data_IF_403056412062
#
_entry.id   IF_403056412062
#
_cell.length_a   1.000
_cell.length_b   1.000
_cell.length_c   1.000
_cell.angle_alpha   90.00
_cell.angle_beta   90.00
_cell.angle_gamma   90.00
#
_symmetry.space_group_name_H-M   'P 1'
#
loop_
_entity.id
_entity.type
_entity.pdbx_description
1 polymer ?
#
# COMPACT_ATOMS: atom_id res chain seq x y z
N UNK A 1 -3.42 -5.98 -16.86
CA UNK A 1 -2.47 -7.14 -15.72
C UNK A 1 -1.14 -6.01 -15.47
N UNK A 2 -1.44 -5.22 -14.26
CA UNK A 2 -0.70 -4.45 -13.51
C UNK A 2 -0.12 -5.01 -11.88
N UNK A 3 -1.51 -5.78 -11.90
CA UNK A 3 -1.31 -5.70 -9.91
C UNK A 3 -0.50 -6.78 -9.66
N UNK A 4 -0.42 -7.75 -10.04
CA UNK A 4 1.26 -8.96 -9.94
C UNK A 4 2.24 -8.23 -9.30
N UNK A 5 3.33 -7.31 -10.15
CA UNK A 5 3.89 -6.87 -11.00
C UNK A 5 4.39 -5.52 -9.60
N UNK A 6 2.86 -4.78 -9.42
CA UNK A 6 3.21 -3.96 -8.40
C UNK A 6 2.89 -4.14 -6.63
N UNK A 7 2.35 -5.14 -6.63
CA UNK A 7 2.68 -6.53 -5.69
C UNK A 7 4.04 -7.25 -5.29
N UNK A 8 4.69 -7.27 -6.66
CA UNK A 8 6.03 -8.21 -6.08
C UNK A 8 6.90 -6.64 -5.50
N UNK A 9 6.81 -5.48 -6.36
CA UNK A 9 7.66 -4.52 -6.05
C UNK A 9 7.42 -4.17 -5.00
N UNK A 10 6.37 -3.57 -3.91
CA UNK A 10 5.62 -3.56 -2.79
C UNK A 10 6.60 -4.39 -1.86
N UNK A 11 6.58 -5.66 -2.39
CA UNK A 11 7.08 -7.22 -1.61
C UNK A 11 8.57 -6.57 -1.29
N UNK A 12 9.48 -6.78 -2.50
CA UNK A 12 10.86 -6.18 -2.55
C UNK A 12 11.13 -5.06 -1.62
N UNK A 13 10.37 -3.76 -1.69
CA UNK A 13 10.53 -2.75 -0.72
C UNK A 13 10.36 -3.09 0.49
N UNK A 14 9.12 -4.11 1.19
CA UNK A 14 9.53 -4.51 2.88
C UNK A 14 10.83 -5.29 2.84
N UNK A 15 11.09 -5.89 1.82
CA UNK A 15 12.47 -6.94 2.15
C UNK A 15 13.36 -6.53 2.41
N UNK A 16 13.80 -5.30 1.89
CA UNK A 16 14.69 -4.30 1.38
C UNK A 16 14.74 -3.89 2.71
N UNK A 17 13.96 -2.89 2.79
CA UNK A 17 13.86 -2.23 4.46
C UNK A 17 14.18 -3.04 5.40
N UNK A 18 13.29 -4.20 5.49
CA UNK A 18 13.33 -5.37 6.53
C UNK A 18 14.80 -6.20 6.95
N UNK A 19 15.40 -6.62 6.06
CA UNK A 19 16.59 -7.28 5.78
C UNK A 19 17.57 -7.17 7.11
N UNK A 20 18.25 -7.77 7.65
CA UNK A 20 18.80 -7.80 8.72
C UNK A 20 20.40 -7.02 8.22
N UNK A 21 21.00 -6.45 8.90
CA UNK A 21 22.28 -5.24 8.30
C UNK A 21 21.61 -4.50 7.43
N UNK A 22 20.47 -4.13 6.39
CA UNK A 22 19.58 -2.93 6.38
C UNK A 22 20.20 -1.77 6.46
N UNK A 23 21.08 -0.86 5.79
CA UNK A 23 21.36 0.46 5.79
C UNK A 23 20.13 1.52 6.42
N UNK A 24 18.74 1.12 5.65
CA UNK A 24 17.34 1.76 5.51
C UNK A 24 16.86 2.26 7.03
N UNK A 25 17.61 2.38 8.04
CA UNK A 25 17.04 2.94 9.49
C UNK A 25 16.94 3.83 9.79
N UNK A 26 15.54 4.53 10.47
CA UNK A 26 15.01 5.48 11.33
C UNK A 26 13.34 5.97 10.77
N UNK A 27 12.99 6.81 11.50
CA UNK A 27 11.99 7.60 10.78
C UNK A 27 11.29 7.50 9.36
N UNK A 28 12.04 7.99 8.58
CA UNK A 28 11.79 7.91 7.02
C UNK A 28 11.82 6.48 6.92
N UNK A 29 12.18 5.66 6.81
CA UNK A 29 11.98 4.09 6.26
C UNK A 29 10.81 3.48 6.57
N UNK A 30 10.48 3.90 7.73
CA UNK A 30 9.35 3.76 8.87
C UNK A 30 8.08 4.16 8.05
N UNK A 31 8.17 5.38 7.48
CA UNK A 31 6.89 5.46 6.88
C UNK A 31 7.00 5.37 5.54
N UNK A 32 8.07 5.11 4.39
CA UNK A 32 8.21 3.93 3.64
C UNK A 32 7.88 3.19 3.80
N UNK A 33 8.03 1.80 4.52
CA UNK A 33 7.36 0.61 5.18
C UNK A 33 5.83 0.52 5.74
N UNK A 34 5.59 2.15 5.92
CA UNK A 34 3.89 2.10 6.24
C UNK A 34 2.77 1.89 4.99
N UNK A 35 3.56 2.91 4.25
CA UNK A 35 3.27 3.37 2.98
C UNK A 35 2.91 1.97 1.92
N UNK A 36 4.14 1.03 1.84
CA UNK A 36 4.08 -0.17 1.49
C UNK A 36 2.76 -0.85 1.84
N UNK A 37 2.50 -1.54 3.35
CA UNK A 37 1.27 -1.82 3.50
C UNK A 37 0.30 -1.38 2.74
N UNK A 38 0.01 0.02 3.25
CA UNK A 38 -1.07 0.48 2.69
C UNK A 38 -1.74 0.41 1.30
N UNK A 39 -0.61 0.14 0.28
CA UNK A 39 -0.52 0.17 -1.04
C UNK A 39 -0.10 -1.42 -0.95
N UNK A 40 0.14 -2.14 -0.54
CA UNK A 40 -0.24 -3.33 -0.59
C UNK A 40 -2.01 -3.90 -0.54
N UNK A 41 -2.67 -3.32 0.76
CA UNK A 41 -4.08 -3.50 1.12
C UNK A 41 -4.64 -2.58 0.00
N UNK A 42 -4.66 -1.86 -0.82
CA UNK A 42 -5.35 -0.92 -1.99
C UNK A 42 -5.18 -2.03 -3.12
N UNK A 43 -4.23 -2.49 -3.56
CA UNK A 43 -3.86 -3.23 -4.39
C UNK A 43 -4.49 -4.36 -4.31
N UNK A 44 -4.86 -5.17 -3.44
CA UNK A 44 -5.77 -6.28 -3.24
C UNK A 44 -6.96 -6.26 -2.93
N UNK A 45 -7.45 -4.80 -2.91
CA UNK A 45 -8.91 -4.81 -2.25
C UNK A 45 -9.31 -4.09 -3.59
N UNK A 46 -8.81 -3.94 -4.74
CA UNK A 46 -9.25 -3.23 -6.28
C UNK A 46 -8.94 -4.32 -7.34
N UNK A 47 -8.05 -5.43 -6.87
CA UNK A 47 -7.66 -6.47 -7.79
C UNK A 47 -9.16 -7.51 -8.10
N UNK A 48 -10.27 -7.62 -7.19
CA UNK A 48 -11.44 -8.11 -7.24
C UNK A 48 -12.10 -7.37 -8.26
N UNK A 49 -11.99 -6.07 -8.45
CA UNK A 49 -13.21 -5.25 -9.95
C UNK A 49 -12.53 -5.63 -10.87
N UNK A 50 -11.01 -5.29 -11.37
CA UNK A 50 -10.18 -5.60 -11.96
C UNK A 50 -10.62 -6.98 -13.27
N UNK A 51 -10.46 -7.97 -12.00
CA UNK A 51 -10.65 -9.34 -12.27
C UNK A 51 -11.97 -10.16 -12.40
N UNK A 52 -12.36 -10.10 -11.84
CA UNK A 52 -14.04 -9.97 -11.92
C UNK A 52 -15.00 -9.31 -13.40
N UNK A 53 -14.48 -7.95 -13.70
CA UNK A 53 -15.13 -7.55 -14.91
C UNK A 53 -14.64 -8.21 -16.19
N UNK A 54 -13.63 -9.05 -15.74
CA UNK A 54 -12.90 -8.98 -17.24
C UNK A 54 -12.68 -10.49 -17.64
N UNK A 55 -12.66 -11.10 -16.32
CA UNK A 55 -13.01 -12.78 -16.61
C UNK A 55 -13.69 -13.98 -16.08
N UNK A 56 -14.97 -14.03 -16.82
CA UNK A 56 -15.99 -14.40 -16.51
C UNK A 56 -15.68 -16.08 -15.67
N UNK A 57 -14.82 -16.96 -16.00
CA UNK A 57 -14.57 -18.19 -15.33
C UNK A 57 -14.27 -18.04 -14.09
N UNK A 58 -13.43 -16.76 -13.32
CA UNK A 58 -12.89 -16.70 -12.21
C UNK A 58 -14.03 -16.09 -11.47
N UNK A 59 -15.39 -15.79 -11.93
CA UNK A 59 -16.46 -15.29 -11.46
C UNK A 59 -17.24 -16.07 -10.51
N UNK A 60 -17.37 -17.43 -11.27
CA UNK A 60 -17.66 -18.40 -10.70
C UNK A 60 -17.58 -18.73 -9.34
N UNK A 61 -16.10 -18.59 -9.16
CA UNK A 61 -15.15 -19.08 -8.04
C UNK A 61 -15.42 -17.68 -6.77
N UNK A 62 -16.57 -16.97 -7.23
CA UNK A 62 -16.67 -15.61 -6.17
C UNK A 62 -18.23 -15.16 -6.20
N UNK A 63 -19.07 -16.24 -6.72
CA UNK A 63 -20.42 -16.37 -6.44
C UNK A 63 -20.64 -16.72 -4.88
N UNK A 64 -21.16 -15.29 -4.29
CA UNK A 64 -20.99 -15.78 -3.01
C UNK A 64 -19.68 -14.56 -2.26
N UNK A 65 -19.01 -14.03 -2.96
CA UNK A 65 -18.33 -12.73 -2.32
C UNK A 65 -19.04 -11.32 -2.60
N UNK A 66 -20.35 -11.16 -3.77
CA UNK A 66 -20.90 -10.19 -3.31
C UNK A 66 -21.35 -10.28 -2.16
N UNK A 67 -21.29 -10.68 -0.68
CA UNK A 67 -21.72 -9.86 0.71
C UNK A 67 -21.56 -9.16 0.58
N UNK A 68 -22.61 -8.33 0.98
CA UNK A 68 -22.98 -6.38 1.26
C UNK A 68 -21.69 -6.44 2.02
N UNK A 69 -21.36 -6.62 3.26
CA UNK A 69 -19.80 -6.33 3.82
C UNK A 69 -18.69 -6.22 3.19
N UNK A 70 -18.74 -7.03 2.41
CA UNK A 70 -17.27 -7.07 1.07
C UNK A 70 -17.08 -6.05 0.17
N UNK A 71 -18.57 -5.64 -0.22
CA UNK A 71 -18.33 -4.17 -0.68
C UNK A 71 -18.02 -3.29 -0.15
N UNK A 72 -19.19 -3.05 0.75
CA UNK A 72 -18.59 -1.38 2.17
C UNK A 72 -17.18 -1.82 2.37
N UNK A 73 -16.91 -2.92 3.10
CA UNK A 73 -15.08 -3.10 3.41
C UNK A 73 -14.13 -2.23 2.09
N UNK A 74 -14.48 -2.80 1.12
CA UNK A 74 -14.09 -2.29 -0.40
C UNK A 74 -14.13 -1.06 -0.36
N UNK A 75 -15.57 -0.57 -0.26
CA UNK A 75 -15.68 0.85 -0.95
C UNK A 75 -14.88 1.86 0.51
N UNK A 76 -15.22 1.10 1.62
CA UNK A 76 -14.05 2.43 2.42
C UNK A 76 -12.71 2.40 2.52
N UNK A 77 -11.84 0.71 2.39
CA UNK A 77 -10.96 1.04 1.72
C UNK A 77 -10.39 1.94 0.50
N UNK A 78 -11.14 2.07 -0.58
CA UNK A 78 -10.27 2.88 -1.39
C UNK A 78 -10.72 4.24 -1.09
N UNK A 79 -11.35 4.60 0.02
CA UNK A 79 -11.48 6.21 0.40
C UNK A 79 -10.44 6.07 1.67
N UNK A 80 -10.30 5.29 2.39
CA UNK A 80 -9.19 5.35 3.67
C UNK A 80 -8.19 5.01 3.39
N UNK A 81 -7.56 4.48 2.12
CA UNK A 81 -5.77 3.74 1.77
C UNK A 81 -5.58 5.22 1.08
N UNK A 82 -6.32 5.83 -0.03
CA UNK A 82 -5.35 6.94 -0.85
C UNK A 82 -5.40 7.78 0.93
N UNK A 83 -6.19 8.32 1.03
CA UNK A 83 -6.45 9.39 2.31
C UNK A 83 -4.77 9.51 3.83
N UNK A 84 -4.51 7.76 4.05
CA UNK A 84 -3.03 7.62 4.49
C UNK A 84 -1.99 7.73 3.97
N UNK A 85 -2.18 7.38 2.66
CA UNK A 85 -1.25 7.89 1.82
C UNK A 85 -0.54 8.97 1.32
N UNK A 86 -1.81 9.96 1.60
CA UNK A 86 -1.51 11.00 1.15
C UNK A 86 -0.93 11.67 2.60
N UNK A 87 -1.50 11.25 3.50
CA UNK A 87 -0.71 11.62 5.20
C UNK A 87 0.78 11.28 4.95
N UNK A 88 0.87 9.80 4.72
CA UNK A 88 2.23 9.48 4.68
C UNK A 88 3.17 10.12 3.88
N UNK A 89 2.59 10.69 2.55
CA UNK A 89 3.61 11.34 1.41
C UNK A 89 3.85 12.84 2.43
N UNK A 90 2.79 13.70 3.05
CA UNK A 90 3.02 14.67 3.79
C UNK A 90 4.53 14.82 4.86
N UNK A 91 4.08 13.70 5.53
CA UNK A 91 4.87 13.24 7.09
C UNK A 91 6.07 12.86 5.83
N UNK A 92 6.35 12.39 4.96
CA UNK A 92 7.68 12.12 4.41
C UNK A 92 8.47 13.44 3.80
N UNK A 93 7.77 13.82 3.32
CA UNK A 93 8.21 15.41 2.79
C UNK A 93 8.36 16.25 4.01
N UNK A 94 7.46 16.11 4.99
CA UNK A 94 7.47 16.92 6.02
C UNK A 94 9.39 16.65 7.08
N UNK A 95 9.76 15.45 7.20
CA UNK A 95 10.62 14.30 7.37
C UNK A 95 11.73 14.95 6.65
N UNK A 96 11.96 15.14 5.14
CA UNK A 96 13.04 15.32 4.50
C UNK A 96 13.14 17.05 4.77
N UNK A 97 11.77 17.99 4.93
CA UNK A 97 12.42 19.55 5.32
C UNK A 97 12.94 19.56 6.42
N UNK A 98 12.18 19.13 7.58
CA UNK A 98 13.11 19.26 8.86
C UNK A 98 14.24 18.37 8.46
N UNK A 99 14.90 17.70 8.33
CA UNK A 99 16.34 17.07 8.04
C UNK A 99 17.11 17.80 6.96
N UNK A 100 16.90 18.67 6.11
CA UNK A 100 17.40 20.07 5.70
C UNK A 100 17.54 21.23 6.42
N UNK A 101 16.58 21.52 7.40
CA UNK A 101 16.43 23.12 8.10
C UNK A 101 17.01 22.95 9.08
N UNK A 102 17.34 21.80 9.82
CA UNK A 102 17.63 21.59 11.31
C UNK A 102 18.77 19.90 11.10
N UNK A 103 20.00 20.26 10.94
CA UNK A 103 20.60 19.00 10.02
C UNK A 103 21.32 18.63 11.55
N UNK A 104 21.34 19.68 12.90
CA UNK A 104 22.10 19.22 13.77
C UNK A 104 21.15 18.68 15.14
N UNK A 105 20.01 17.84 14.54
CA UNK A 105 18.88 17.39 15.15
C UNK A 105 18.15 15.99 14.79
N UNK A 106 18.69 15.91 13.72
CA UNK A 106 18.34 14.53 12.87
C UNK A 106 19.54 13.19 13.20
#
# INVERSE_FOLDING_TARGET
IYVPPLIILYLIEIFVILKPQSQFKGAFYCLFLAGAFVDILMVSSTFPEFRIAKFPIVSAAYEGFEAEIGTQIRITLSYICPFIQDMIFAAIAFNRFTSVMRPRQH
#
